data_IF_169234658878
#
_entry.id   IF_169234658878
#
_cell.length_a   1.000
_cell.length_b   1.000
_cell.length_c   1.000
_cell.angle_alpha   90.00
_cell.angle_beta   90.00
_cell.angle_gamma   90.00
#
_symmetry.space_group_name_H-M   'P 1'
#
loop_
_entity.id
_entity.type
_entity.pdbx_description
1 polymer ?
#
# COMPACT_ATOMS: atom_id res chain seq x y z
N UNK A 1 44.86 -46.56 113.11
CA UNK A 1 43.79 -47.08 112.41
C UNK A 1 42.86 -46.35 112.90
N UNK A 2 41.57 -45.73 112.06
CA UNK A 2 40.64 -44.96 112.95
C UNK A 2 39.66 -45.12 111.77
N UNK A 3 38.07 -45.60 111.98
CA UNK A 3 37.21 -45.95 111.15
C UNK A 3 35.75 -45.15 111.73
N UNK A 4 36.02 -43.85 110.27
CA UNK A 4 35.19 -43.03 110.15
C UNK A 4 34.69 -42.97 108.61
N UNK A 5 33.46 -44.03 107.83
CA UNK A 5 33.03 -44.01 106.75
C UNK A 5 32.07 -44.44 106.46
N UNK A 6 31.28 -44.81 107.38
CA UNK A 6 30.01 -46.03 107.43
C UNK A 6 28.82 -45.65 107.97
N UNK A 7 28.78 -44.70 107.61
CA UNK A 7 27.27 -43.42 108.14
C UNK A 7 26.64 -43.12 107.02
N UNK A 8 26.81 -43.36 105.74
CA UNK A 8 25.79 -42.73 104.80
C UNK A 8 25.02 -43.69 103.71
N UNK A 9 24.55 -44.50 104.40
CA UNK A 9 23.71 -45.74 103.99
C UNK A 9 22.37 -45.78 104.33
N UNK A 10 21.94 -45.96 105.66
CA UNK A 10 21.28 -45.94 106.37
C UNK A 10 20.08 -44.90 106.50
N UNK A 11 20.55 -43.86 105.94
CA UNK A 11 19.53 -42.47 106.13
C UNK A 11 18.89 -42.25 104.91
N UNK A 12 19.26 -43.09 103.77
CA UNK A 12 18.24 -42.97 102.24
C UNK A 12 17.39 -43.67 102.34
N UNK A 13 17.19 -45.25 103.15
CA UNK A 13 16.37 -45.72 103.24
C UNK A 13 14.98 -45.35 103.95
N UNK A 14 14.99 -44.48 104.92
CA UNK A 14 14.19 -44.47 105.40
C UNK A 14 12.96 -43.15 105.32
N UNK A 15 13.40 -42.24 104.57
CA UNK A 15 12.91 -41.36 103.82
C UNK A 15 12.64 -41.32 102.26
N UNK A 16 12.93 -42.33 101.64
CA UNK A 16 12.40 -42.35 99.92
C UNK A 16 11.89 -43.86 99.45
N UNK A 17 11.22 -44.54 100.20
CA UNK A 17 10.99 -45.86 100.40
C UNK A 17 10.34 -45.80 98.87
N UNK A 18 8.93 -45.13 98.97
CA UNK A 18 8.28 -44.76 98.08
C UNK A 18 8.60 -43.82 96.84
N UNK A 19 9.92 -43.13 96.79
CA UNK A 19 10.42 -42.37 95.57
C UNK A 19 10.73 -42.98 94.61
N UNK A 20 11.63 -43.88 94.61
CA UNK A 20 11.41 -45.25 93.29
C UNK A 20 10.14 -45.29 92.63
N UNK A 21 9.29 -46.19 93.68
CA UNK A 21 7.12 -46.37 93.00
C UNK A 21 6.82 -44.72 92.20
N UNK A 22 6.97 -43.94 92.71
CA UNK A 22 6.21 -42.65 92.30
C UNK A 22 7.07 -42.07 91.14
N UNK A 23 8.45 -42.34 90.68
CA UNK A 23 8.94 -41.81 89.47
C UNK A 23 9.01 -42.72 88.71
N UNK A 24 9.38 -44.15 89.16
CA UNK A 24 9.53 -45.59 87.50
C UNK A 24 8.49 -45.83 87.55
N UNK A 25 6.99 -45.82 88.13
CA UNK A 25 5.55 -45.52 87.68
C UNK A 25 5.33 -44.68 86.06
N UNK A 26 5.34 -43.90 86.49
CA UNK A 26 5.19 -43.17 85.72
C UNK A 26 6.21 -42.54 84.19
N UNK A 27 7.33 -42.80 84.80
CA UNK A 27 8.20 -43.01 83.75
C UNK A 27 8.18 -44.49 83.32
N UNK A 28 8.00 -45.28 83.49
CA UNK A 28 7.42 -46.55 82.73
C UNK A 28 6.35 -46.15 81.78
N UNK A 29 4.94 -45.97 82.55
CA UNK A 29 4.41 -45.58 81.50
C UNK A 29 4.35 -44.38 80.99
N UNK A 30 5.11 -43.13 80.99
CA UNK A 30 5.82 -42.70 79.78
C UNK A 30 6.61 -43.33 78.70
N UNK A 31 7.13 -44.36 78.79
CA UNK A 31 7.94 -45.02 78.08
C UNK A 31 7.11 -46.17 77.21
N UNK A 32 6.18 -46.84 77.90
CA UNK A 32 5.29 -47.71 77.07
C UNK A 32 4.11 -46.94 76.26
N UNK A 33 3.91 -45.42 76.14
CA UNK A 33 3.05 -44.46 75.59
C UNK A 33 4.27 -43.94 74.36
N UNK A 34 5.60 -43.53 74.67
CA UNK A 34 6.38 -42.84 73.64
C UNK A 34 6.45 -44.09 73.09
N UNK A 35 6.81 -45.20 72.80
CA UNK A 35 6.74 -46.67 72.11
C UNK A 35 5.73 -46.71 71.25
N UNK A 36 4.47 -46.74 72.19
CA UNK A 36 2.89 -46.97 71.29
C UNK A 36 2.79 -45.67 70.40
N UNK A 37 2.59 -44.59 70.91
CA UNK A 37 2.82 -43.49 69.92
C UNK A 37 3.88 -43.69 69.08
N UNK A 38 5.31 -44.32 68.96
CA UNK A 38 6.42 -44.19 68.25
C UNK A 38 5.80 -45.47 66.86
N UNK A 39 5.01 -46.42 66.96
CA UNK A 39 4.71 -47.74 66.45
C UNK A 39 3.47 -46.87 65.79
N UNK A 40 2.66 -46.16 66.15
CA UNK A 40 1.23 -45.54 65.90
C UNK A 40 1.16 -44.17 65.01
N UNK A 41 2.15 -43.15 65.52
CA UNK A 41 2.50 -42.55 64.50
C UNK A 41 3.05 -42.35 63.68
N UNK A 42 2.74 -41.62 62.56
CA UNK A 42 3.15 -41.19 61.60
C UNK A 42 3.52 -40.31 61.04
N UNK A 43 4.74 -40.47 60.04
CA UNK A 43 5.59 -38.98 60.15
C UNK A 43 5.44 -39.12 58.76
N UNK A 44 5.05 -37.79 57.97
CA UNK A 44 5.60 -37.61 56.53
C UNK A 44 7.03 -37.43 56.14
N UNK A 45 7.48 -38.57 54.79
CA UNK A 45 8.21 -37.95 54.42
C UNK A 45 8.52 -37.58 53.32
N UNK A 46 8.96 -36.40 53.25
CA UNK A 46 8.72 -35.27 52.45
C UNK A 46 10.70 -35.20 51.39
N UNK A 47 10.54 -35.26 50.35
CA UNK A 47 11.66 -35.16 49.05
C UNK A 47 11.65 -33.57 48.61
N UNK A 48 12.34 -33.10 48.81
CA UNK A 48 13.01 -31.08 48.51
C UNK A 48 13.42 -31.20 47.48
N UNK A 49 13.09 -30.54 46.24
CA UNK A 49 14.09 -29.81 45.08
C UNK A 49 14.25 -28.61 45.15
N UNK A 50 15.32 -28.02 43.86
CA UNK A 50 15.13 -26.97 43.68
C UNK A 50 13.79 -26.37 42.50
N UNK A 51 13.20 -25.66 42.80
CA UNK A 51 12.54 -25.42 41.62
C UNK A 51 12.60 -24.24 41.09
N UNK A 52 12.00 -23.88 39.61
CA UNK A 52 11.99 -22.49 39.01
C UNK A 52 10.82 -22.38 38.25
N UNK A 53 10.14 -20.84 38.14
CA UNK A 53 8.90 -20.68 37.49
C UNK A 53 9.25 -20.30 36.59
N UNK A 54 8.78 -20.99 35.17
CA UNK A 54 8.97 -21.11 33.99
C UNK A 54 7.42 -20.79 32.77
N UNK A 55 7.87 -19.80 31.85
CA UNK A 55 6.92 -20.41 31.17
C UNK A 55 6.46 -21.28 30.20
N UNK A 56 4.75 -21.16 30.78
CA UNK A 56 3.88 -22.31 29.56
C UNK A 56 4.37 -22.32 28.09
N UNK A 57 5.09 -21.32 27.11
CA UNK A 57 5.26 -21.28 26.21
C UNK A 57 5.82 -19.72 25.79
N UNK A 58 6.51 -19.23 24.65
CA UNK A 58 7.02 -18.38 24.37
C UNK A 58 5.83 -17.15 23.45
N UNK A 59 5.50 -16.48 23.34
CA UNK A 59 4.84 -15.43 22.72
C UNK A 59 5.37 -15.18 21.71
N UNK A 60 7.17 -14.36 21.90
CA UNK A 60 7.60 -13.78 20.78
C UNK A 60 9.04 -13.81 21.17
N UNK A 61 9.86 -14.23 20.01
CA UNK A 61 11.54 -13.86 20.13
C UNK A 61 11.58 -12.30 19.74
N UNK A 62 12.36 -11.65 20.58
CA UNK A 62 12.78 -10.14 20.54
C UNK A 62 14.39 -10.67 19.61
N UNK A 63 14.42 -10.48 18.39
CA UNK A 63 15.86 -10.27 17.94
C UNK A 63 16.15 -8.73 17.15
N UNK A 64 17.51 -8.78 17.39
CA UNK A 64 18.14 -7.61 16.62
C UNK A 64 17.36 -7.48 15.09
N UNK A 65 17.43 -5.85 15.11
CA UNK A 65 16.91 -5.81 13.44
C UNK A 65 17.61 -5.19 12.90
N UNK A 66 18.91 -4.65 13.45
CA UNK A 66 20.13 -3.41 12.70
C UNK A 66 21.23 -4.13 13.52
N UNK A 67 22.42 -4.16 12.85
CA UNK A 67 23.71 -3.83 13.46
C UNK A 67 24.38 -2.74 13.82
N UNK A 68 22.93 -1.60 13.52
CA UNK A 68 23.31 0.12 14.13
C UNK A 68 23.52 -0.35 15.83
N UNK A 69 24.25 0.67 16.34
CA UNK A 69 24.41 0.82 17.66
C UNK A 69 22.74 0.98 18.17
N UNK A 70 22.69 0.46 19.78
CA UNK A 70 21.37 1.16 20.44
C UNK A 70 21.29 2.25 21.18
N UNK A 71 20.54 3.14 20.64
CA UNK A 71 20.42 4.56 21.03
C UNK A 71 19.72 4.76 22.54
N UNK A 72 18.16 3.43 22.62
CA UNK A 72 17.55 3.44 23.58
C UNK A 72 17.28 2.28 23.60
N UNK A 73 17.65 1.55 24.76
CA UNK A 73 16.88 0.10 25.41
C UNK A 73 16.05 0.26 26.46
N UNK A 74 14.93 -0.21 26.31
CA UNK A 74 14.06 -0.41 26.89
C UNK A 74 13.61 -1.55 27.77
N UNK A 75 14.77 -2.74 27.51
CA UNK A 75 14.22 -4.03 27.97
C UNK A 75 15.06 -4.53 29.18
N UNK A 76 13.98 -4.44 29.90
CA UNK A 76 14.33 -5.07 31.59
C UNK A 76 13.79 -6.28 32.18
N UNK A 77 14.48 -6.89 32.66
CA UNK A 77 14.03 -8.35 33.14
C UNK A 77 12.63 -8.34 33.72
N UNK A 78 11.49 -9.03 33.69
CA UNK A 78 10.79 -9.22 34.38
C UNK A 78 9.54 -7.80 34.35
N UNK A 79 9.98 -6.96 33.35
CA UNK A 79 9.33 -5.94 32.93
C UNK A 79 7.71 -6.30 31.64
N UNK A 80 6.88 -5.66 32.37
CA UNK A 80 5.65 -6.15 31.87
C UNK A 80 5.44 -4.47 30.18
N UNK A 81 4.96 -5.21 28.96
CA UNK A 81 5.09 -4.50 28.23
C UNK A 81 3.53 -4.69 27.92
N UNK A 82 2.93 -3.91 26.66
CA UNK A 82 1.54 -3.92 25.98
C UNK A 82 2.39 -3.70 24.40
N UNK A 83 1.34 -4.81 23.56
CA UNK A 83 1.46 -4.47 22.36
C UNK A 83 1.54 -3.09 21.88
N UNK A 84 2.57 -2.75 21.07
CA UNK A 84 3.26 -1.63 20.31
C UNK A 84 3.96 -0.97 21.03
N UNK A 85 4.22 -1.61 23.07
CA UNK A 85 5.45 -0.32 22.98
C UNK A 85 6.67 -0.46 22.26
N UNK A 86 7.83 0.57 22.56
CA UNK A 86 9.19 0.54 22.43
C UNK A 86 10.05 -0.45 23.13
N UNK A 87 10.88 -1.05 22.28
CA UNK A 87 11.53 -2.17 23.23
C UNK A 87 12.89 -1.53 23.25
N UNK A 88 13.41 -1.49 21.95
CA UNK A 88 14.84 -1.02 21.22
C UNK A 88 14.45 -0.08 20.12
N UNK A 89 15.06 0.92 20.02
CA UNK A 89 15.27 2.05 19.14
C UNK A 89 16.69 1.97 18.76
N UNK A 90 17.49 1.57 17.29
CA UNK A 90 18.65 2.33 17.10
C UNK A 90 18.96 3.63 15.92
N UNK A 91 20.32 4.22 16.55
CA UNK A 91 21.00 4.63 15.62
C UNK A 91 20.48 4.95 14.21
N UNK A 92 19.51 6.05 13.98
CA UNK A 92 18.70 6.47 12.74
C UNK A 92 19.65 7.07 11.90
N UNK A 93 19.86 6.23 10.92
CA UNK A 93 21.19 6.86 9.77
C UNK A 93 20.49 8.02 8.57
N UNK A 94 20.68 7.63 7.30
CA UNK A 94 20.20 8.80 6.37
C UNK A 94 19.14 8.25 6.09
N UNK A 95 18.65 7.26 6.34
CA UNK A 95 17.17 6.60 5.76
C UNK A 95 15.89 7.70 6.07
N UNK A 96 15.66 8.42 7.31
CA UNK A 96 14.87 9.23 7.64
C UNK A 96 15.11 10.53 6.74
N UNK A 97 15.85 11.02 6.27
CA UNK A 97 15.95 12.41 5.34
C UNK A 97 15.76 11.86 4.52
N UNK A 98 16.15 10.82 3.55
CA UNK A 98 15.58 9.92 2.02
C UNK A 98 14.16 9.67 2.21
N UNK A 99 13.74 9.38 3.32
CA UNK A 99 12.24 8.82 3.44
C UNK A 99 11.70 10.40 2.61
N UNK A 100 11.73 11.44 3.76
CA UNK A 100 11.44 12.77 3.40
C UNK A 100 11.88 13.16 1.87
N UNK A 101 13.04 13.21 1.75
CA UNK A 101 13.19 13.50 0.15
C UNK A 101 12.60 12.83 -0.73
N UNK A 102 11.98 11.73 -0.86
CA UNK A 102 11.11 11.04 -1.99
C UNK A 102 9.72 11.05 -1.68
N UNK A 103 9.50 11.47 -0.41
CA UNK A 103 8.25 12.45 -0.53
C UNK A 103 7.63 13.53 -0.55
N UNK A 104 8.50 14.50 -0.77
CA UNK A 104 8.85 15.69 -1.31
C UNK A 104 9.23 15.65 -3.02
N UNK A 105 9.65 14.77 -3.59
CA UNK A 105 9.64 14.50 -4.72
C UNK A 105 8.46 13.81 -4.83
N UNK A 106 7.47 12.74 -4.74
CA UNK A 106 6.59 12.31 -5.00
C UNK A 106 5.62 13.07 -5.38
N UNK A 107 5.46 14.29 -3.94
CA UNK A 107 4.36 15.46 -4.35
C UNK A 107 4.27 16.42 -5.43
N UNK A 108 5.46 16.63 -5.83
CA UNK A 108 5.89 17.47 -6.83
C UNK A 108 5.91 16.69 -8.10
N UNK A 109 5.50 15.47 -8.12
CA UNK A 109 5.53 14.32 -9.69
C UNK A 109 3.74 14.10 -9.57
N UNK A 110 3.31 14.63 -8.49
CA UNK A 110 1.55 14.22 -8.40
C UNK A 110 1.18 15.65 -8.34
N UNK A 111 1.36 16.73 -8.08
CA UNK A 111 1.21 18.18 -8.53
C UNK A 111 1.43 17.96 -10.48
N UNK A 112 2.46 17.62 -10.65
CA UNK A 112 2.72 17.73 -12.37
C UNK A 112 1.83 16.71 -12.89
N UNK A 113 1.32 15.67 -12.76
CA UNK A 113 0.37 14.37 -13.20
C UNK A 113 -0.96 15.52 -13.17
N UNK A 114 -1.40 16.14 -12.18
CA UNK A 114 -2.44 16.22 -11.69
C UNK A 114 -2.49 17.47 -12.96
N UNK A 115 -1.37 19.05 -13.40
CA UNK A 115 -1.65 19.83 -13.99
C UNK A 115 -1.28 19.47 -15.42
N UNK A 116 -1.31 17.85 -15.98
CA UNK A 116 -1.11 17.22 -17.28
C UNK A 116 -1.86 16.68 -17.71
N UNK A 117 -2.71 16.55 -16.24
CA UNK A 117 -4.62 15.81 -16.40
C UNK A 117 -5.32 17.07 -17.08
N UNK A 118 -4.96 17.98 -16.34
CA UNK A 118 -5.77 19.24 -16.41
C UNK A 118 -5.54 19.76 -18.13
N UNK A 119 -4.32 19.61 -18.64
CA UNK A 119 -3.57 20.04 -19.65
C UNK A 119 -4.65 18.74 -20.98
N UNK A 120 -4.96 17.51 -20.66
CA UNK A 120 -5.56 16.53 -21.63
C UNK A 120 -7.17 16.61 -21.66
N UNK A 121 -7.39 17.19 -20.40
CA UNK A 121 -8.87 17.52 -20.88
C UNK A 121 -9.36 19.13 -21.51
N UNK A 122 -8.11 19.96 -20.87
CA UNK A 122 -8.72 21.43 -21.99
C UNK A 122 -8.41 21.23 -23.63
N UNK A 123 -7.52 20.17 -24.08
CA UNK A 123 -7.60 19.36 -25.34
C UNK A 123 -8.75 18.60 -25.97
N UNK A 124 -9.24 17.67 -25.07
CA UNK A 124 -10.58 16.95 -25.24
C UNK A 124 -11.59 17.90 -25.20
N UNK A 125 -11.98 19.17 -24.38
CA UNK A 125 -13.39 19.94 -24.73
C UNK A 125 -12.88 21.00 -25.37
N UNK A 126 -11.68 21.72 -25.42
CA UNK A 126 -11.25 22.91 -25.83
C UNK A 126 -11.66 23.88 -24.91
N UNK A 127 -11.45 24.10 -23.98
CA UNK A 127 -11.35 25.02 -22.74
C UNK A 127 -10.45 24.93 -21.69
N UNK A 128 -10.26 25.88 -21.33
CA UNK A 128 -9.22 25.82 -19.97
C UNK A 128 -9.72 25.48 -18.86
N UNK A 129 -9.37 23.96 -18.68
CA UNK A 129 -9.75 23.58 -17.00
C UNK A 129 -8.61 23.74 -15.99
N UNK A 130 -7.91 24.67 -16.55
CA UNK A 130 -7.07 24.55 -15.18
C UNK A 130 -6.87 25.90 -13.86
N UNK A 131 -7.13 25.47 -12.98
CA UNK A 131 -7.27 26.48 -11.77
C UNK A 131 -6.95 27.53 -11.09
N UNK A 132 -5.69 27.68 -11.36
CA UNK A 132 -4.50 28.54 -11.19
C UNK A 132 -3.55 28.11 -12.48
N UNK A 133 -2.55 29.16 -11.98
CA UNK A 133 -1.46 29.15 -12.86
C UNK A 133 -0.41 28.10 -12.67
N UNK A 134 -0.63 27.54 -13.96
CA UNK A 134 0.99 26.29 -13.87
C UNK A 134 1.86 26.38 -13.27
N UNK A 135 2.73 25.45 -12.81
CA UNK A 135 3.61 25.26 -12.09
C UNK A 135 5.22 24.91 -13.25
N UNK A 136 4.47 24.23 -14.33
CA UNK A 136 5.01 23.30 -15.67
C UNK A 136 4.94 23.91 -17.11
N UNK A 137 4.27 25.08 -16.98
CA UNK A 137 4.19 25.26 -18.30
C UNK A 137 3.04 24.74 -19.18
N UNK A 138 2.11 23.93 -19.02
CA UNK A 138 1.27 22.99 -19.39
C UNK A 138 0.04 24.04 -19.86
N UNK A 139 -0.38 24.98 -19.35
CA UNK A 139 -1.43 26.17 -19.94
C UNK A 139 -0.95 27.18 -20.88
N UNK A 140 0.59 26.90 -21.14
CA UNK A 140 1.34 27.60 -22.11
C UNK A 140 1.01 26.96 -23.06
N UNK A 141 1.01 25.54 -23.11
CA UNK A 141 0.95 24.44 -24.24
C UNK A 141 -0.57 24.67 -24.66
N UNK A 142 -1.73 24.19 -23.81
CA UNK A 142 -3.00 24.63 -23.82
C UNK A 142 -3.14 25.89 -25.21
N UNK A 143 -2.55 26.82 -24.46
CA UNK A 143 -2.91 28.29 -25.34
C UNK A 143 -2.12 28.09 -26.48
N UNK A 144 -0.81 27.52 -26.61
CA UNK A 144 -0.26 27.28 -28.31
C UNK A 144 -1.25 26.43 -29.09
N UNK A 145 -1.87 25.74 -28.57
CA UNK A 145 -2.80 24.36 -29.45
C UNK A 145 -3.85 25.52 -29.89
N UNK A 146 -4.28 25.99 -29.49
CA UNK A 146 -5.71 27.08 -29.60
C UNK A 146 -5.30 28.01 -30.27
N UNK A 147 -4.06 28.43 -30.46
CA UNK A 147 -3.48 30.13 -31.55
C UNK A 147 -3.20 29.09 -32.70
N UNK A 148 -2.51 27.79 -32.71
CA UNK A 148 -3.00 27.54 -33.70
C UNK A 148 -3.46 26.74 -34.34
N UNK A 149 -5.00 26.02 -34.28
CA UNK A 149 -6.23 26.00 -34.00
C UNK A 149 -7.00 26.91 -35.25
N UNK A 150 -6.63 28.13 -34.50
CA UNK A 150 -7.20 29.49 -34.82
C UNK A 150 -6.38 29.77 -36.20
N UNK A 151 -5.01 29.91 -36.24
CA UNK A 151 -4.06 30.13 -38.04
C UNK A 151 -4.87 29.53 -38.52
N UNK A 152 -5.02 28.03 -38.59
CA UNK A 152 -5.61 26.99 -39.49
C UNK A 152 -7.25 27.39 -39.83
N UNK A 153 -8.08 27.94 -39.14
CA UNK A 153 -9.01 28.40 -38.81
C UNK A 153 -9.13 29.70 -39.99
N UNK A 154 -8.72 30.73 -39.56
CA UNK A 154 -8.14 32.15 -40.29
C UNK A 154 -7.24 31.65 -41.65
N UNK A 155 -6.79 31.05 -41.79
CA UNK A 155 -6.02 30.39 -43.03
C UNK A 155 -7.22 29.85 -44.32
N UNK A 156 -7.80 29.13 -43.47
CA UNK A 156 -9.32 28.55 -44.52
C UNK A 156 -10.28 29.32 -44.93
N UNK A 157 -10.60 29.89 -43.70
CA UNK A 157 -11.57 31.65 -43.99
C UNK A 157 -11.22 32.20 -45.29
N UNK A 158 -10.18 32.77 -45.15
CA UNK A 158 -8.67 33.62 -45.95
C UNK A 158 -9.30 32.81 -47.47
N UNK A 159 -9.09 31.77 -47.21
CA UNK A 159 -8.72 30.82 -48.92
C UNK A 159 -10.31 30.94 -49.09
N UNK A 160 -11.56 30.79 -48.47
CA UNK A 160 -12.75 30.81 -48.83
C UNK A 160 -12.87 31.65 -49.61
N UNK A 161 -12.78 32.67 -48.85
CA UNK A 161 -13.30 34.14 -49.46
C UNK A 161 -12.53 34.70 -50.46
N UNK A 162 -11.35 34.52 -50.77
CA UNK A 162 -10.81 34.61 -52.30
C UNK A 162 -11.56 33.46 -53.20
N UNK A 163 -12.28 32.25 -52.84
CA UNK A 163 -12.53 31.53 -53.76
C UNK A 163 -14.10 31.97 -54.08
N UNK A 164 -14.92 32.61 -52.98
CA UNK A 164 -15.82 33.81 -52.86
C UNK A 164 -15.98 34.47 -53.98
N UNK A 165 -14.73 35.24 -54.03
CA UNK A 165 -14.85 36.28 -54.69
C UNK A 165 -14.44 36.27 -56.62
N UNK A 166 -13.63 35.03 -56.42
CA UNK A 166 -13.48 34.15 -57.92
C UNK A 166 -14.48 33.94 -58.60
N UNK A 167 -15.38 33.23 -57.73
CA UNK A 167 -16.73 32.64 -58.32
C UNK A 167 -17.51 33.63 -58.19
N UNK A 168 -17.43 34.46 -57.61
CA UNK A 168 -18.55 35.89 -58.21
C UNK A 168 -17.89 36.88 -59.32
N UNK A 169 -16.70 36.54 -59.37
CA UNK A 169 -15.95 37.20 -60.86
C UNK A 169 -16.55 36.51 -61.78
N UNK A 170 -15.95 35.66 -61.74
CA UNK A 170 -16.84 34.29 -63.14
C UNK A 170 -18.25 34.32 -63.67
N UNK A 171 -18.89 34.12 -62.49
CA UNK A 171 -20.32 34.28 -62.44
C UNK A 171 -20.85 36.07 -63.05
N UNK A 172 -20.08 36.92 -63.14
CA UNK A 172 -20.33 38.21 -63.54
C UNK A 172 -20.22 38.04 -65.23
N UNK A 173 -18.63 38.07 -64.97
CA UNK A 173 -18.62 37.81 -66.25
C UNK A 173 -18.94 36.93 -67.06
N UNK A 174 -19.72 35.75 -66.90
CA UNK A 174 -20.67 34.74 -67.81
C UNK A 174 -21.87 35.81 -67.87
N UNK A 175 -22.34 36.31 -66.67
CA UNK A 175 -23.37 37.27 -67.36
C UNK A 175 -23.18 38.15 -68.39
N UNK A 176 -22.12 38.90 -68.33
CA UNK A 176 -21.84 39.87 -69.07
C UNK A 176 -22.05 38.95 -70.08
N UNK A 177 -21.06 37.93 -70.98
CA UNK A 177 -20.95 37.52 -72.02
C UNK A 177 -22.37 36.72 -72.35
N UNK A 178 -23.39 36.62 -71.72
CA UNK A 178 -24.82 35.96 -71.57
C UNK A 178 -25.46 36.85 -72.10
N UNK A 179 -25.60 38.39 -72.22
CA UNK A 179 -25.57 39.94 -72.34
C UNK A 179 -25.43 40.04 -73.63
N UNK A 180 -24.42 39.69 -74.25
CA UNK A 180 -23.52 40.13 -75.29
C UNK A 180 -24.07 38.69 -76.05
N UNK A 181 -24.36 38.01 -76.06
CA UNK A 181 -24.45 36.54 -76.81
C UNK A 181 -26.13 37.07 -76.99
N UNK A 182 -26.72 37.43 -75.94
CA UNK A 182 -28.69 37.76 -76.07
C UNK A 182 -28.96 38.99 -77.23
N UNK A 183 -27.66 39.96 -77.08
CA UNK A 183 -27.89 40.84 -78.12
C UNK A 183 -27.31 40.86 -79.15
N UNK A 184 -26.33 39.87 -79.87
CA UNK A 184 -26.00 38.94 -81.00
C UNK A 184 -27.23 38.52 -81.49
N UNK A 185 -28.02 37.45 -80.99
CA UNK A 185 -28.92 36.82 -81.62
C UNK A 185 -29.96 37.75 -82.00
N UNK A 186 -30.18 38.86 -81.55
CA UNK A 186 -31.24 39.91 -81.73
C UNK A 186 -30.79 40.31 -83.00
N UNK A 187 -29.57 40.77 -82.79
CA UNK A 187 -29.43 41.52 -84.31
C UNK A 187 -29.27 40.26 -85.70
N UNK A 188 -28.64 39.54 -85.09
CA UNK A 188 -29.57 37.95 -86.03
C UNK A 188 -30.43 38.07 -86.94
N UNK A 189 -31.68 38.01 -85.67
CA UNK A 189 -32.99 37.82 -86.33
C UNK A 189 -33.48 39.16 -86.60
N UNK A 190 -33.13 40.27 -86.67
CA UNK A 190 -33.28 41.34 -87.23
C UNK A 190 -32.49 41.41 -88.65
N UNK A 191 -31.68 41.40 -88.95
CA UNK A 191 -30.79 40.54 -90.31
C UNK A 191 -31.73 39.73 -91.13
N UNK A 192 -32.35 38.91 -90.37
CA UNK A 192 -32.95 37.69 -91.24
C UNK A 192 -34.41 38.14 -91.61
N UNK A 193 -35.20 38.84 -90.64
CA UNK A 193 -36.41 39.29 -91.09
C UNK A 193 -36.02 40.05 -91.98
N UNK A 194 -35.04 40.94 -92.38
CA UNK A 194 -34.85 42.07 -93.30
C UNK A 194 -34.63 41.03 -94.53
N UNK A 195 -33.39 40.18 -94.38
CA UNK A 195 -33.47 39.49 -95.94
C UNK A 195 -34.91 38.38 -96.16
N UNK A 196 -35.46 38.03 -95.77
CA UNK A 196 -36.81 37.13 -96.16
C UNK A 196 -37.66 38.50 -96.33
N UNK A 197 -38.05 39.49 -95.91
CA UNK A 197 -38.78 40.82 -96.44
C UNK A 197 -38.35 41.41 -97.36
N UNK A 198 -36.90 41.23 -98.19
CA UNK A 198 -36.36 41.58 -99.23
C UNK A 198 -36.42 40.18 -100.41
N UNK A 199 -36.33 39.04 -100.33
CA UNK A 199 -36.57 37.62 -100.46
C UNK A 199 -37.83 37.84 -100.87
N UNK A 200 -39.43 38.40 -99.83
CA UNK A 200 -40.81 37.86 -100.10
C UNK A 200 -40.98 38.62 -100.55
N UNK A 201 -40.73 40.21 -101.23
CA UNK A 201 -41.35 41.34 -101.21
C UNK A 201 -42.13 42.10 -99.91
N UNK A 202 -42.26 41.49 -98.66
CA UNK A 202 -43.21 41.88 -97.56
C UNK A 202 -42.08 43.39 -97.26
N UNK A 203 -43.03 44.23 -96.38
CA UNK A 203 -42.74 45.07 -95.58
C UNK A 203 -41.96 44.97 -94.32
N UNK A 204 -40.81 45.76 -94.51
CA UNK A 204 -40.22 45.62 -93.01
C UNK A 204 -40.24 46.76 -92.14
N UNK A 205 -40.10 47.10 -90.95
CA UNK A 205 -40.59 47.53 -89.35
C UNK A 205 -39.38 48.95 -89.83
N UNK A 206 -39.47 49.89 -89.31
CA UNK A 206 -39.19 51.33 -89.33
C UNK A 206 -37.84 50.78 -88.00
N UNK A 207 -38.04 49.98 -87.01
CA UNK A 207 -36.99 49.71 -85.95
C UNK A 207 -36.62 48.82 -86.44
N UNK A 208 -36.26 48.17 -87.15
CA UNK A 208 -35.29 46.70 -87.83
C UNK A 208 -33.67 47.63 -87.77
N UNK A 209 -32.73 47.00 -87.50
CA UNK A 209 -31.46 47.16 -87.49
C UNK A 209 -30.91 47.44 -89.28
N UNK A 210 -31.82 46.58 -90.30
CA UNK A 210 -31.07 46.53 -91.67
C UNK A 210 -32.20 47.26 -92.60
N UNK A 211 -33.16 48.33 -92.05
CA UNK A 211 -34.37 49.22 -92.44
C UNK A 211 -33.48 49.56 -93.15
N UNK A 212 -32.64 50.75 -93.22
CA UNK A 212 -31.63 51.18 -93.96
C UNK A 212 -31.14 50.85 -95.65
N UNK A 213 -30.34 49.42 -95.25
CA UNK A 213 -30.40 48.32 -96.30
C UNK A 213 -31.69 48.08 -97.12
N UNK A 214 -32.60 47.69 -96.42
CA UNK A 214 -34.18 47.52 -96.95
C UNK A 214 -34.74 48.79 -98.08
N UNK A 215 -34.68 49.68 -97.31
CA UNK A 215 -34.31 50.89 -97.97
C UNK A 215 -33.80 51.35 -98.90
N UNK A 216 -32.71 51.26 -98.98
CA UNK A 216 -31.66 51.42 -100.26
C UNK A 216 -32.21 50.16 -101.27
N UNK A 217 -32.14 49.09 -101.11
CA UNK A 217 -32.70 47.86 -101.86
C UNK A 217 -34.33 48.89 -103.14
N UNK A 218 -35.08 48.94 -101.65
CA UNK A 218 -36.62 49.50 -102.63
C UNK A 218 -36.18 50.42 -103.20
N UNK A 219 -35.63 51.61 -103.03
CA UNK A 219 -35.26 52.28 -104.73
C UNK A 219 -34.63 52.14 -105.52
N UNK A 220 -34.34 51.08 -105.86
CA UNK A 220 -33.08 50.45 -106.85
C UNK A 220 -34.33 49.58 -107.67
N UNK A 221 -35.51 49.83 -107.30
CA UNK A 221 -36.21 48.83 -108.20
C UNK A 221 -36.75 47.83 -107.78
N UNK A 222 -38.11 47.38 -107.08
CA UNK A 222 -38.46 45.75 -106.89
C UNK A 222 -38.39 44.88 -107.88
N UNK A 223 -38.29 45.10 -109.21
CA UNK A 223 -38.46 44.36 -110.51
C UNK A 223 -37.03 43.65 -110.90
N UNK A 224 -35.87 44.50 -109.90
CA UNK A 224 -34.62 44.20 -110.28
C UNK A 224 -33.85 43.33 -109.84
N UNK A 225 -33.51 42.11 -110.34
CA UNK A 225 -32.98 40.45 -110.13
C UNK A 225 -31.68 40.83 -109.33
N UNK A 226 -30.72 41.93 -109.98
CA UNK A 226 -29.50 42.37 -109.43
C UNK A 226 -29.40 43.17 -108.58
N UNK A 227 -30.28 43.94 -108.29
CA UNK A 227 -30.06 44.74 -107.08
C UNK A 227 -30.76 43.85 -105.99
N UNK A 228 -32.20 43.09 -106.39
CA UNK A 228 -32.21 41.98 -104.81
C UNK A 228 -30.70 41.42 -104.45
N UNK A 229 -30.12 40.55 -105.46
CA UNK A 229 -29.25 39.73 -105.43
C UNK A 229 -28.00 40.34 -104.55
N UNK A 230 -27.96 41.86 -104.82
CA UNK A 230 -26.81 42.03 -104.01
C UNK A 230 -27.06 42.50 -103.03
N UNK A 231 -28.65 43.36 -102.21
CA UNK A 231 -29.02 43.22 -101.27
C UNK A 231 -28.98 42.19 -100.11
N UNK A 232 -29.62 40.89 -100.84
CA UNK A 232 -29.53 39.78 -100.05
C UNK A 232 -27.49 39.43 -99.78
N UNK A 233 -26.77 39.57 -100.68
CA UNK A 233 -25.98 39.02 -100.38
C UNK A 233 -24.95 39.93 -99.05
N UNK A 234 -25.03 41.56 -98.92
CA UNK A 234 -24.72 42.08 -98.08
C UNK A 234 -25.34 41.88 -96.88
N UNK A 235 -26.61 40.93 -96.82
CA UNK A 235 -27.12 41.19 -95.40
C UNK A 235 -26.71 39.74 -95.00
N UNK A 236 -26.73 39.05 -96.01
CA UNK A 236 -25.95 37.43 -95.51
C UNK A 236 -24.15 38.22 -95.48
N UNK A 237 -23.72 38.87 -95.46
CA UNK A 237 -22.13 39.08 -95.00
C UNK A 237 -22.33 39.50 -93.81
N UNK A 238 -23.03 40.46 -93.72
CA UNK A 238 -23.37 40.68 -92.28
C UNK A 238 -24.00 39.78 -91.55
N UNK A 239 -24.84 38.61 -91.40
CA UNK A 239 -25.16 37.56 -90.95
C UNK A 239 -24.01 36.39 -90.33
N UNK A 240 -23.07 36.35 -91.51
CA UNK A 240 -21.70 35.38 -91.25
C UNK A 240 -20.87 36.50 -90.40
N UNK A 241 -20.86 37.61 -90.33
CA UNK A 241 -19.71 38.12 -89.26
C UNK A 241 -20.71 37.62 -87.54
N UNK A 242 -21.77 38.11 -87.90
CA UNK A 242 -22.42 37.83 -86.92
C UNK A 242 -22.62 36.51 -85.59
N UNK A 243 -22.90 35.68 -86.90
CA UNK A 243 -22.93 34.05 -86.51
C UNK A 243 -21.36 33.56 -86.13
N UNK A 244 -20.70 34.48 -86.79
CA UNK A 244 -19.09 34.24 -86.08
C UNK A 244 -18.67 34.90 -84.91
N UNK A 245 -19.14 36.00 -84.46
CA UNK A 245 -18.63 36.32 -83.24
C UNK A 245 -19.93 36.36 -82.07
N UNK A 246 -21.03 35.66 -82.35
CA UNK A 246 -21.91 34.67 -81.62
C UNK A 246 -21.09 33.30 -81.80
N UNK A 247 -20.96 32.52 -82.48
CA UNK A 247 -19.80 30.92 -81.92
C UNK A 247 -18.84 31.36 -80.97
N UNK A 248 -18.22 32.71 -80.95
CA UNK A 248 -17.03 32.97 -80.22
C UNK A 248 -17.50 33.44 -79.13
N UNK A 249 -18.53 34.28 -78.49
CA UNK A 249 -19.43 34.40 -77.46
C UNK A 249 -19.68 32.96 -76.88
N UNK A 250 -20.14 32.09 -76.94
CA UNK A 250 -20.54 30.82 -77.08
C UNK A 250 -19.82 29.79 -76.17
N UNK A 251 -18.28 29.76 -76.88
CA UNK A 251 -17.48 29.29 -76.78
C UNK A 251 -17.09 29.87 -75.15
N UNK A 252 -16.74 31.50 -75.22
CA UNK A 252 -16.21 31.95 -73.61
C UNK A 252 -17.59 32.23 -72.71
N UNK A 253 -18.51 31.75 -73.16
CA UNK A 253 -19.38 31.59 -71.79
C UNK A 253 -19.51 30.23 -71.24
N UNK A 254 -18.85 29.25 -72.17
CA UNK A 254 -19.05 27.56 -71.37
C UNK A 254 -18.02 27.91 -70.52
N UNK A 255 -16.96 28.82 -71.12
CA UNK A 255 -15.90 28.88 -69.93
C UNK A 255 -15.58 29.34 -69.46
N UNK A 256 -16.36 30.67 -68.96
CA UNK A 256 -16.39 31.59 -68.28
C UNK A 256 -17.13 31.25 -66.77
N UNK A 257 -18.24 29.96 -66.91
CA UNK A 257 -18.86 30.09 -65.52
C UNK A 257 -18.40 28.80 -64.54
N UNK A 258 -17.05 28.49 -64.52
CA UNK A 258 -16.37 27.65 -64.20
C UNK A 258 -16.33 28.42 -62.43
N UNK A 259 -17.11 27.43 -61.69
CA UNK A 259 -16.86 27.64 -59.65
C UNK A 259 -15.70 26.82 -59.60
N UNK A 260 -14.87 27.34 -58.14
CA UNK A 260 -14.27 27.00 -57.91
C UNK A 260 -14.27 26.30 -56.52
N UNK A 261 -14.55 24.86 -56.19
CA UNK A 261 -15.07 24.32 -54.80
C UNK A 261 -14.00 25.07 -53.28
N UNK A 262 -14.60 25.38 -52.49
CA UNK A 262 -14.08 25.10 -51.23
C UNK A 262 -13.52 24.72 -50.64
N UNK A 263 -11.96 25.77 -50.26
CA UNK A 263 -11.23 24.54 -49.08
C UNK A 263 -12.24 23.23 -47.95
N UNK A 264 -11.89 21.63 -48.51
CA UNK A 264 -12.05 20.65 -47.79
C UNK A 264 -11.02 20.44 -46.70
N UNK A 265 -11.30 19.73 -45.17
CA UNK A 265 -10.30 19.25 -44.29
C UNK A 265 -10.08 20.03 -43.48
N UNK A 266 -10.45 21.44 -43.28
CA UNK A 266 -10.10 22.04 -42.09
C UNK A 266 -10.41 21.27 -40.92
N UNK A 267 -11.71 20.65 -40.71
CA UNK A 267 -12.10 19.42 -40.04
C UNK A 267 -11.10 18.09 -39.39
N UNK A 268 -10.55 17.28 -40.71
CA UNK A 268 -9.26 16.75 -40.69
C UNK A 268 -7.82 16.99 -39.62
N UNK A 269 -7.54 18.41 -39.94
CA UNK A 269 -6.56 18.89 -39.78
C UNK A 269 -6.72 19.49 -38.57
N UNK A 270 -7.49 19.45 -37.96
CA UNK A 270 -7.59 20.05 -36.56
C UNK A 270 -7.71 18.54 -35.39
N UNK A 271 -8.42 17.42 -36.58
CA UNK A 271 -8.41 16.50 -35.47
C UNK A 271 -7.18 15.93 -35.49
N UNK A 272 -6.56 15.99 -36.62
CA UNK A 272 -5.06 15.25 -36.42
C UNK A 272 -3.97 16.38 -35.51
N UNK A 273 -4.16 17.74 -35.58
CA UNK A 273 -3.32 18.45 -34.67
C UNK A 273 -3.97 18.13 -33.09
N UNK A 274 -5.12 17.89 -32.78
CA UNK A 274 -5.48 17.41 -31.65
C UNK A 274 -4.80 16.51 -30.94
N UNK A 275 -5.06 15.28 -32.08
CA UNK A 275 -4.41 13.91 -31.69
C UNK A 275 -3.21 14.14 -31.69
N UNK A 276 -2.44 14.92 -32.36
CA UNK A 276 -0.65 14.63 -31.97
C UNK A 276 -0.42 15.75 -30.66
N UNK A 277 -1.39 16.41 -30.07
CA UNK A 277 -1.06 17.03 -28.43
C UNK A 277 -1.25 16.00 -27.54
N UNK A 278 -2.62 15.12 -28.28
CA UNK A 278 -3.16 14.37 -27.39
C UNK A 278 -1.83 12.87 -26.75
N UNK A 279 -1.75 12.53 -28.13
CA UNK A 279 -0.52 11.68 -28.08
C UNK A 279 0.54 12.05 -27.11
N UNK A 280 1.62 13.22 -27.57
CA UNK A 280 2.55 13.61 -26.24
C UNK A 280 1.95 13.77 -24.64
N UNK A 281 0.67 14.53 -24.56
CA UNK A 281 0.14 14.28 -23.21
C UNK A 281 0.28 12.64 -22.61
N UNK A 282 0.07 11.78 -23.64
CA UNK A 282 -0.18 10.52 -22.97
C UNK A 282 1.01 9.67 -23.22
N UNK A 283 2.12 10.27 -23.58
CA UNK A 283 3.58 9.87 -23.28
C UNK A 283 4.10 9.89 -22.57
N UNK A 284 3.56 11.61 -22.26
CA UNK A 284 4.14 12.12 -20.70
C UNK A 284 3.61 11.62 -19.74
N UNK A 285 2.36 11.40 -19.50
CA UNK A 285 1.85 10.80 -18.47
C UNK A 285 2.10 9.10 -17.65
N UNK A 286 2.31 8.54 -18.80
CA UNK A 286 3.34 7.47 -18.84
C UNK A 286 4.65 7.36 -18.07
N UNK A 287 5.67 8.10 -18.76
CA UNK A 287 7.00 8.51 -18.24
C UNK A 287 6.34 9.08 -16.73
N UNK A 288 5.61 9.60 -16.68
CA UNK A 288 5.36 10.31 -15.46
C UNK A 288 4.89 9.23 -14.27
N UNK A 289 4.28 8.58 -14.19
CA UNK A 289 3.56 7.29 -13.68
C UNK A 289 4.73 6.35 -13.51
N UNK A 290 5.39 6.12 -14.23
CA UNK A 290 6.62 5.53 -14.14
C UNK A 290 7.60 5.95 -13.39
N UNK A 291 7.78 6.74 -13.19
CA UNK A 291 8.29 8.02 -12.12
C UNK A 291 8.01 7.69 -10.66
N UNK A 292 7.03 8.24 -10.56
CA UNK A 292 5.64 7.82 -9.18
C UNK A 292 6.42 6.63 -9.11
N UNK A 293 6.13 5.51 -9.66
CA UNK A 293 6.07 4.41 -9.17
C UNK A 293 7.69 3.82 -8.69
N UNK A 294 8.59 4.43 -8.92
CA UNK A 294 9.86 4.19 -9.00
C UNK A 294 10.14 5.43 -7.80
N UNK A 295 10.10 6.22 -7.47
CA UNK A 295 9.80 7.11 -6.36
C UNK A 295 9.89 6.21 -4.90
N UNK A 296 7.95 5.91 -5.19
CA UNK A 296 7.32 5.23 -4.25
C UNK A 296 7.66 4.10 -3.70
N UNK A 297 7.95 3.32 -4.30
CA UNK A 297 9.14 2.05 -4.06
C UNK A 297 10.25 2.41 -3.99
N UNK A 298 11.08 3.18 -3.82
CA UNK A 298 11.93 4.04 -3.49
C UNK A 298 12.06 4.31 -1.68
N UNK A 299 10.79 5.23 -1.98
CA UNK A 299 10.16 5.71 -0.35
C UNK A 299 9.94 4.44 0.33
N UNK A 300 9.51 3.47 0.03
CA UNK A 300 8.97 2.10 0.80
C UNK A 300 9.79 1.42 1.10
N UNK A 301 11.08 1.19 0.24
CA UNK A 301 12.38 0.68 0.69
C UNK A 301 13.14 1.27 1.77
N UNK A 302 13.12 2.74 1.66
CA UNK A 302 14.05 3.79 2.47
C UNK A 302 13.01 3.85 3.96
N UNK A 303 11.43 2.95 4.21
CA UNK A 303 10.19 3.25 5.02
C UNK A 303 10.72 1.80 5.99
N UNK A 304 10.79 1.42 5.21
CA UNK A 304 11.26 -0.18 5.85
C UNK A 304 12.59 -0.36 6.27
N UNK A 305 13.73 0.09 5.81
CA UNK A 305 14.68 0.45 6.87
C UNK A 305 15.10 1.50 7.79
N UNK A 306 13.97 2.34 7.47
CA UNK A 306 13.86 3.38 8.85
C UNK A 306 13.04 2.29 10.24
N UNK A 307 11.97 1.48 9.81
CA UNK A 307 11.07 0.43 10.25
C UNK A 307 11.98 -0.67 11.35
N UNK A 308 12.73 -0.46 10.47
CA UNK A 308 13.75 -1.95 10.79
C UNK A 308 15.02 -0.86 11.88
N UNK A 309 14.90 0.02 12.11
CA UNK A 309 15.67 0.89 13.01
C UNK A 309 14.38 0.89 14.76
N UNK A 310 13.48 0.14 14.85
CA UNK A 310 12.83 0.51 15.68
C UNK A 310 12.45 -1.18 16.13
N UNK A 311 12.61 -1.51 16.96
CA UNK A 311 11.84 -3.15 17.74
C UNK A 311 10.66 -2.40 18.91
N UNK A 312 9.17 -3.17 18.52
CA UNK A 312 8.22 -2.90 19.17
C UNK A 312 7.78 -4.44 19.24
N UNK A 313 6.61 -4.05 21.02
CA UNK A 313 6.17 -5.63 21.44
C UNK A 313 4.88 -5.68 20.41
N UNK A 314 5.10 -7.10 19.76
CA UNK A 314 4.49 -7.77 19.21
C UNK A 314 2.95 -7.69 19.87
N UNK A 315 2.82 -8.72 21.24
CA UNK A 315 1.93 -9.26 21.78
C UNK A 315 2.06 -7.88 23.68
N UNK A 316 0.73 -8.05 24.41
CA UNK A 316 0.98 -8.05 26.02
C UNK A 316 2.16 -9.09 26.15
N UNK A 317 3.12 -8.61 27.29
CA UNK A 317 3.51 -9.59 28.00
C UNK A 317 4.51 -9.22 29.01
N UNK A 318 5.74 -10.20 29.31
CA UNK A 318 6.79 -9.74 30.62
C UNK A 318 7.61 -10.11 29.70
N UNK A 319 8.96 -9.35 29.38
CA UNK A 319 10.19 -9.59 28.86
C UNK A 319 11.29 -10.20 29.84
N UNK A 320 12.08 -11.14 29.16
CA UNK A 320 12.93 -11.80 29.82
C UNK A 320 13.72 -11.79 28.85
N UNK A 321 14.78 -11.41 28.99
CA UNK A 321 16.50 -11.11 29.18
C UNK A 321 17.26 -12.24 28.08
N UNK A 322 18.20 -11.85 27.18
CA UNK A 322 19.36 -12.72 26.87
C UNK A 322 20.01 -12.43 27.46
N UNK A 323 21.06 -12.92 28.92
CA UNK A 323 22.07 -12.40 29.40
C UNK A 323 23.03 -11.96 28.62
N UNK A 324 23.29 -13.14 27.37
CA UNK A 324 24.64 -12.78 26.46
C UNK A 324 24.57 -11.42 25.75
N UNK A 325 23.02 -10.63 25.49
CA UNK A 325 23.13 -9.81 24.61
C UNK A 325 22.62 -8.21 25.54
N UNK A 326 22.37 -8.30 26.56
CA UNK A 326 21.44 -7.89 27.64
C UNK A 326 22.15 -6.30 28.05
N UNK A 327 23.71 -6.22 27.82
CA UNK A 327 24.51 -5.60 28.47
C UNK A 327 25.07 -4.74 27.20
N UNK A 328 25.10 -5.18 26.01
CA UNK A 328 25.52 -4.60 24.77
C UNK A 328 25.41 -3.71 24.12
N UNK A 329 25.84 -2.59 23.61
CA UNK A 329 25.37 -1.60 22.76
C UNK A 329 25.38 -1.67 21.14
N UNK A 330 25.71 -2.80 20.85
CA UNK A 330 25.84 -3.27 19.50
C UNK A 330 25.57 -4.44 19.77
N UNK A 331 24.67 -5.03 18.52
CA UNK A 331 24.49 -6.48 18.94
C UNK A 331 23.65 -6.56 16.74
N UNK A 332 24.33 -7.85 16.47
CA UNK A 332 24.53 -8.41 15.61
C UNK A 332 22.77 -8.67 14.86
N UNK A 333 22.77 -8.11 13.58
CA UNK A 333 20.81 -8.37 12.96
C UNK A 333 20.88 -9.61 13.03
N UNK A 334 19.60 -10.04 14.03
CA UNK A 334 18.99 -12.02 13.84
C UNK A 334 19.55 -12.00 15.16
N UNK A 335 20.47 -11.38 16.05
CA UNK A 335 20.57 -12.31 17.48
C UNK A 335 19.41 -12.15 18.46
N UNK A 336 19.40 -13.10 19.34
CA UNK A 336 18.17 -12.98 20.50
C UNK A 336 18.64 -11.63 21.28
N UNK A 337 18.07 -11.15 21.90
CA UNK A 337 17.58 -9.70 22.60
C UNK A 337 17.09 -10.02 24.06
N UNK A 338 15.96 -10.37 23.53
CA UNK A 338 14.70 -10.94 24.56
C UNK A 338 13.79 -11.88 24.07
N UNK A 339 13.11 -12.65 25.05
CA UNK A 339 11.66 -13.14 24.84
C UNK A 339 10.49 -12.27 25.07
N UNK A 340 9.61 -12.96 25.00
CA UNK A 340 8.17 -12.43 25.29
C UNK A 340 7.58 -13.06 26.03
N UNK A 341 7.35 -13.63 27.12
CA UNK A 341 6.28 -14.49 27.79
C UNK A 341 5.40 -13.88 28.03
N UNK A 342 3.63 -15.14 28.15
CA UNK A 342 2.94 -14.50 28.76
C UNK A 342 2.57 -13.66 30.25
N UNK A 343 1.34 -12.95 30.50
CA UNK A 343 1.62 -12.46 31.59
C UNK A 343 0.93 -13.30 32.75
N UNK A 344 1.71 -13.65 33.70
CA UNK A 344 0.59 -15.05 34.63
C UNK A 344 -0.88 -13.86 35.40
N UNK A 345 -0.72 -12.98 34.99
CA UNK A 345 -2.02 -12.40 35.10
C UNK A 345 -3.25 -13.03 34.10
N UNK A 346 -2.28 -12.93 33.32
CA UNK A 346 -3.56 -13.42 31.97
C UNK A 346 -3.81 -14.82 32.21
N UNK A 347 -2.65 -16.18 31.76
CA UNK A 347 -2.49 -17.00 32.40
C UNK A 347 -3.12 -17.67 33.03
N UNK A 348 -3.28 -17.05 34.19
CA UNK A 348 -3.78 -17.73 35.39
C UNK A 348 -2.93 -19.16 35.87
N UNK A 349 -1.68 -19.70 35.65
CA UNK A 349 -1.35 -20.67 35.67
C UNK A 349 0.35 -20.33 35.24
N UNK A 350 0.54 -20.98 36.41
CA UNK A 350 2.52 -21.25 36.46
C UNK A 350 3.15 -22.56 36.08
N UNK A 351 3.98 -22.51 35.51
CA UNK A 351 4.67 -23.98 35.12
C UNK A 351 5.95 -24.06 36.04
N UNK A 352 6.08 -25.03 36.81
CA UNK A 352 6.80 -24.93 37.98
C UNK A 352 8.17 -26.35 37.28
N UNK A 353 9.06 -25.70 37.05
CA UNK A 353 10.53 -26.84 36.59
C UNK A 353 10.98 -27.70 37.74
N UNK A 354 11.59 -28.47 37.61
CA UNK A 354 12.35 -28.98 38.81
C UNK A 354 13.30 -30.31 38.08
N UNK A 355 14.18 -30.22 38.82
CA UNK A 355 15.58 -31.62 38.45
C UNK A 355 15.64 -32.42 39.37
N UNK A 356 15.11 -33.79 39.43
CA UNK A 356 15.12 -35.01 40.51
C UNK A 356 15.95 -35.81 40.16
N UNK A 357 16.87 -36.46 41.47
CA UNK A 357 18.17 -37.61 40.70
C UNK A 357 17.00 -38.77 40.20
N UNK A 358 17.55 -39.87 39.67
CA UNK A 358 17.02 -40.92 39.47
C UNK A 358 16.22 -42.01 40.70
N UNK A 359 17.12 -41.96 41.76
CA UNK A 359 16.72 -42.50 42.84
C UNK A 359 14.99 -41.66 43.18
N UNK A 360 14.97 -40.40 43.06
CA UNK A 360 13.90 -39.73 43.69
C UNK A 360 12.71 -39.89 42.46
N UNK A 361 13.03 -39.72 41.18
CA UNK A 361 11.82 -39.77 40.35
C UNK A 361 11.12 -41.01 40.31
N UNK A 362 11.94 -42.01 40.63
CA UNK A 362 10.83 -43.59 40.71
C UNK A 362 10.00 -43.15 42.14
N UNK A 363 9.99 -42.16 42.90
CA UNK A 363 9.30 -41.98 44.12
C UNK A 363 7.59 -41.67 44.01
N UNK A 364 7.64 -40.74 42.70
CA UNK A 364 6.86 -39.83 42.29
C UNK A 364 5.61 -40.41 40.92
N UNK A 365 4.98 -39.89 40.90
CA UNK A 365 3.93 -39.57 39.49
C UNK A 365 3.37 -39.15 39.01
N UNK A 366 2.91 -38.56 37.28
CA UNK A 366 2.11 -37.41 37.45
C UNK A 366 1.04 -37.76 38.32
N UNK A 367 0.12 -36.68 38.63
CA UNK A 367 -0.88 -36.34 39.13
C UNK A 367 -0.30 -36.06 40.86
N UNK A 368 0.45 -36.44 41.23
CA UNK A 368 0.91 -36.02 42.99
C UNK A 368 0.99 -35.08 43.02
N UNK A 369 0.71 -34.47 44.23
CA UNK A 369 0.48 -33.02 44.60
C UNK A 369 1.55 -32.61 45.99
N UNK A 370 2.43 -31.41 45.08
CA UNK A 370 3.32 -30.86 45.41
C UNK A 370 3.06 -29.31 45.85
N UNK A 371 4.48 -28.67 46.73
CA UNK A 371 3.90 -27.34 47.46
C UNK A 371 5.06 -26.91 46.82
N UNK A 372 5.36 -25.73 46.51
CA UNK A 372 6.15 -24.91 46.11
C UNK A 372 6.48 -23.94 46.94
N UNK A 373 7.62 -23.11 47.49
CA UNK A 373 7.96 -22.37 48.05
C UNK A 373 8.56 -21.73 47.84
N UNK A 374 8.48 -20.13 47.79
CA UNK A 374 9.91 -19.35 47.68
C UNK A 374 10.59 -19.05 48.07
N UNK A 375 12.08 -18.59 47.81
CA UNK A 375 12.98 -18.45 48.71
C UNK A 375 13.83 -17.20 48.82
N UNK A 376 13.09 -16.05 48.61
CA UNK A 376 13.35 -14.95 48.45
C UNK A 376 13.61 -14.56 49.68
N UNK A 377 12.20 -14.23 50.69
CA UNK A 377 12.81 -13.76 52.11
C UNK A 377 11.61 -14.62 53.23
N UNK A 378 12.44 -14.38 53.94
CA UNK A 378 11.49 -15.50 54.97
C UNK A 378 10.15 -14.61 55.64
N UNK A 379 9.76 -13.84 55.37
CA UNK A 379 8.66 -12.78 55.55
C UNK A 379 7.42 -12.72 54.71
N UNK A 380 8.09 -12.92 52.97
CA UNK A 380 7.10 -13.14 52.25
C UNK A 380 6.98 -14.36 51.49
N UNK A 381 7.23 -15.15 52.04
CA UNK A 381 7.24 -16.79 51.25
C UNK A 381 6.09 -16.58 51.05
N UNK A 382 5.78 -17.28 48.93
CA UNK A 382 4.88 -17.61 48.61
C UNK A 382 4.60 -19.30 48.49
N UNK A 383 3.33 -19.81 48.69
CA UNK A 383 3.10 -20.94 49.00
C UNK A 383 2.11 -21.56 47.99
N UNK A 384 2.50 -22.09 47.22
CA UNK A 384 1.65 -22.92 45.79
C UNK A 384 1.55 -24.00 45.74
N UNK A 385 0.16 -24.85 46.01
CA UNK A 385 0.03 -26.08 46.26
C UNK A 385 -0.37 -26.19 44.56
N UNK A 386 0.55 -26.86 43.80
CA UNK A 386 0.98 -27.71 42.59
C UNK A 386 0.71 -28.94 42.27
N UNK A 387 0.49 -29.79 40.97
CA UNK A 387 0.32 -31.04 40.59
C UNK A 387 1.62 -31.28 39.54
N UNK A 388 1.82 -32.08 39.51
CA UNK A 388 2.80 -33.32 38.60
C UNK A 388 2.14 -32.83 37.31
N UNK A 389 2.12 -32.72 36.43
CA UNK A 389 1.85 -32.79 34.68
C UNK A 389 2.39 -33.74 34.05
N UNK A 390 3.93 -33.49 34.23
CA UNK A 390 4.87 -34.42 33.27
C UNK A 390 6.30 -34.46 34.01
N UNK A 391 6.73 -35.80 33.98
CA UNK A 391 8.12 -36.58 34.16
C UNK A 391 9.01 -36.91 32.86
N UNK A 392 9.72 -36.19 32.55
CA UNK A 392 10.38 -36.83 31.26
C UNK A 392 11.40 -37.99 31.61
N UNK A 393 10.88 -38.71 29.78
CA UNK A 393 11.71 -40.10 30.59
C UNK A 393 12.86 -40.37 29.73
N UNK A 394 13.28 -39.03 29.70
CA UNK A 394 15.08 -39.32 29.65
C UNK A 394 15.81 -38.45 30.80
N UNK A 395 17.24 -39.01 31.16
CA UNK A 395 17.76 -38.10 32.20
C UNK A 395 18.25 -37.27 31.41
N UNK A 396 18.69 -35.75 31.67
CA UNK A 396 19.31 -34.75 31.78
C UNK A 396 21.33 -35.31 32.00
N UNK A 397 22.17 -35.38 31.79
CA UNK A 397 23.07 -35.43 31.86
C UNK A 397 23.74 -34.30 32.89
N UNK A 398 23.94 -34.22 33.92
CA UNK A 398 24.60 -32.82 34.79
C UNK A 398 26.21 -33.55 35.15
N UNK A 399 27.25 -33.17 35.53
CA UNK A 399 28.32 -33.16 36.15
C UNK A 399 28.38 -33.46 37.61
N UNK A 400 27.06 -33.67 38.10
CA UNK A 400 26.86 -34.68 39.44
C UNK A 400 26.26 -35.29 39.33
N UNK A 401 25.47 -36.02 37.90
CA UNK A 401 24.61 -37.13 37.79
C UNK A 401 23.56 -37.19 36.60
N UNK A 402 22.87 -38.25 36.58
CA UNK A 402 21.84 -38.34 35.69
C UNK A 402 20.75 -37.65 36.50
N UNK A 403 19.90 -36.28 36.14
CA UNK A 403 18.80 -35.73 36.66
C UNK A 403 17.64 -36.06 35.68
N UNK A 404 16.52 -35.75 36.17
CA UNK A 404 14.93 -36.65 35.25
C UNK A 404 14.25 -34.74 35.73
N UNK A 405 13.70 -34.25 34.37
CA UNK A 405 12.85 -33.12 34.51
C UNK A 405 11.65 -33.45 34.59
N UNK A 406 11.14 -32.70 35.71
CA UNK A 406 9.64 -32.58 36.43
C UNK A 406 9.30 -31.23 36.18
N UNK A 407 8.14 -31.57 36.00
CA UNK A 407 7.54 -30.22 35.33
C UNK A 407 5.77 -30.37 35.90
N UNK A 408 5.61 -28.96 36.90
CA UNK A 408 4.02 -28.89 37.57
C UNK A 408 3.56 -28.05 37.07
N UNK A 409 2.30 -27.88 37.40
CA UNK A 409 1.71 -27.15 37.37
C UNK A 409 1.03 -26.22 38.15
N UNK A 410 0.50 -24.99 38.64
CA UNK A 410 0.20 -24.11 39.69
C UNK A 410 -0.81 -23.38 38.84
N UNK A 411 -2.40 -23.57 39.97
CA UNK A 411 -3.26 -22.41 39.32
C UNK A 411 -2.97 -21.45 40.66
N UNK A 412 -2.69 -19.89 39.60
CA UNK A 412 -2.73 -18.68 40.60
C UNK A 412 -3.95 -17.66 40.83
N UNK A 413 -3.56 -17.29 41.96
CA UNK A 413 -4.71 -16.28 42.39
C UNK A 413 -3.87 -14.64 42.32
N UNK A 414 -4.98 -14.19 42.20
CA UNK A 414 -4.79 -12.49 41.53
C UNK A 414 -3.54 -11.67 42.82
N UNK A 415 -3.40 -12.11 43.72
CA UNK A 415 -2.49 -11.84 44.79
C UNK A 415 -1.18 -12.50 44.74
N UNK A 416 -1.45 -14.04 44.38
CA UNK A 416 -0.08 -14.89 44.42
C UNK A 416 0.47 -14.11 43.11
N UNK A 417 -0.33 -13.91 41.76
CA UNK A 417 0.46 -13.17 40.36
C UNK A 417 1.33 -12.51 40.97
N UNK A 418 0.87 -11.51 41.35
CA UNK A 418 1.41 -10.06 41.84
C UNK A 418 2.96 -10.11 42.29
N UNK A 419 2.81 -10.75 43.29
CA UNK A 419 4.18 -11.63 44.33
C UNK A 419 4.93 -12.41 43.24
N UNK A 420 4.46 -13.34 42.16
CA UNK A 420 5.40 -14.41 41.50
C UNK A 420 6.07 -14.04 39.84
N UNK A 421 6.91 -14.27 39.92
CA UNK A 421 7.93 -13.83 38.87
C UNK A 421 8.63 -15.04 37.68
N UNK A 422 8.69 -14.74 36.43
CA UNK A 422 9.48 -15.90 35.75
C UNK A 422 10.76 -15.49 36.62
N UNK A 423 11.68 -16.89 36.62
CA UNK A 423 12.91 -17.08 36.57
C UNK A 423 13.24 -17.46 38.30
N UNK A 424 12.05 -16.87 39.21
CA UNK A 424 11.94 -17.46 40.70
C UNK A 424 12.73 -18.30 40.79
N UNK A 425 13.91 -18.55 41.79
CA UNK A 425 13.62 -20.07 42.27
C UNK A 425 12.97 -20.30 43.89
N UNK A 426 12.72 -21.48 44.05
CA UNK A 426 12.03 -22.06 45.18
C UNK A 426 11.89 -23.51 45.59
N UNK A 427 11.50 -23.79 46.46
CA UNK A 427 11.75 -25.43 47.44
C UNK A 427 10.30 -25.99 46.49
N UNK A 428 10.60 -27.11 45.63
CA UNK A 428 9.46 -28.02 45.90
C UNK A 428 9.39 -29.45 46.43
N UNK A 429 8.48 -29.44 47.39
CA UNK A 429 8.15 -30.33 48.28
C UNK A 429 7.51 -30.99 48.31
N UNK A 430 7.76 -32.42 48.20
CA UNK A 430 6.84 -33.75 47.85
C UNK A 430 6.36 -34.77 48.69
N UNK A 431 5.14 -35.17 49.11
CA UNK A 431 5.00 -36.26 49.91
C UNK A 431 5.62 -37.56 49.50
N UNK A 432 6.58 -38.06 49.81
CA UNK A 432 6.73 -39.66 48.55
C UNK A 432 6.27 -40.21 49.66
N UNK A 433 5.68 -40.28 51.22
CA UNK A 433 4.98 -41.40 51.48
C UNK A 433 4.66 -40.93 53.46
N UNK A 434 4.51 -41.91 53.88
CA UNK A 434 4.03 -41.97 55.71
C UNK A 434 5.11 -43.35 55.94
N UNK A 435 5.85 -42.78 57.53
CA UNK A 435 6.85 -44.44 58.30
C UNK A 435 6.09 -43.67 59.47
N UNK A 436 5.93 -45.06 60.20
CA UNK A 436 5.84 -44.73 61.47
C UNK A 436 7.03 -44.23 62.07
N UNK A 437 7.03 -43.42 63.33
CA UNK A 437 8.01 -42.88 64.47
C UNK A 437 9.37 -43.58 64.57
N UNK A 438 8.77 -44.42 65.21
CA UNK A 438 9.63 -46.38 65.33
C UNK A 438 10.61 -46.41 63.84
N UNK A 439 9.87 -46.70 62.71
CA UNK A 439 10.71 -46.80 61.79
C UNK A 439 11.87 -45.70 61.12
N UNK A 440 11.29 -44.73 60.85
CA UNK A 440 12.39 -43.25 60.30
C UNK A 440 13.22 -43.40 61.82
N UNK A 441 13.65 -43.23 62.96
CA UNK A 441 14.49 -43.62 63.89
C UNK A 441 15.29 -44.94 63.78
N UNK A 442 14.52 -45.72 63.30
CA UNK A 442 15.57 -47.35 63.31
C UNK A 442 15.86 -47.40 62.08
N UNK A 443 15.69 -46.91 60.96
CA UNK A 443 16.04 -46.76 59.47
C UNK A 443 17.58 -45.50 59.71
N UNK A 444 17.55 -44.36 60.83
CA UNK A 444 18.33 -43.43 60.52
C UNK A 444 19.59 -44.47 61.35
N UNK A 445 19.23 -45.11 62.47
CA UNK A 445 19.94 -45.71 63.17
C UNK A 445 20.67 -46.86 62.98
N UNK A 446 19.91 -47.55 62.01
CA UNK A 446 20.48 -48.77 60.72
C UNK A 446 22.01 -48.53 59.83
N UNK A 447 21.30 -47.02 59.26
CA UNK A 447 22.11 -46.49 58.20
C UNK A 447 21.35 -47.12 56.98
N UNK A 448 20.01 -47.64 56.79
CA UNK A 448 19.14 -47.83 56.23
C UNK A 448 18.53 -47.14 55.46
N UNK A 449 18.83 -46.64 54.19
CA UNK A 449 18.23 -45.35 53.55
C UNK A 449 16.82 -45.55 52.86
#
# INVERSE_FOLDING_TARGET
MKPEFLESAEFYNRRYHNFSSRVIVPMSLLLVFLLGFATFAEKEMSLSTRATVEPSRILANIQSTSNNRILVNYLEENKLVKKGDLLVQYQEGAEGVQVESYASQLDMLKDQKKQLEYLQKSLQEGENHFPEEDKFGYQATFRDYISQAGSLRASTSQQNETIASQNTAASQTQAEIGNLISQTEAKIRDYQTAKSAIETGASLGNQNLAYSLYQSYKSQGEENPQAKAQAVAQVEVQLSQLESSLATYRVQYAGSGTQQAYASGLSSQLESLKSQHLAKVGQELTLLDQKILEVESGKKVQGNLLDKGKITASEDGVLHLNPETSDSTMVAEGALLAQLYPSLEKEGKAKLTAYLSSKDVARIKVGDSVRYTTTYDAKNQLFLDSTITSIDATATKAEKGNFFKIEAETNLTSEQTEKLRYGVEGRLQMITGKKSYLRYYLDQFLNKE
#
